data_IF_757460266663
#
_entry.id   IF_757460266663
#
_cell.length_a   1.000
_cell.length_b   1.000
_cell.length_c   1.000
_cell.angle_alpha   90.00
_cell.angle_beta   90.00
_cell.angle_gamma   90.00
#
_symmetry.space_group_name_H-M   'P 1'
#
loop_
_entity.id
_entity.type
_entity.pdbx_description
1 polymer ?
#
# COMPACT_ATOMS: atom_id res chain seq x y z
N UNK A 1 -8.62 14.29 2.08
CA UNK A 1 -8.27 15.42 3.39
C UNK A 1 -7.14 15.83 2.89
N UNK A 2 -6.82 17.19 3.11
CA UNK A 2 -5.24 17.47 3.55
C UNK A 2 -4.95 17.98 4.70
N UNK A 3 -3.76 17.54 5.11
CA UNK A 3 -3.44 18.01 6.64
C UNK A 3 -4.46 17.02 7.39
N UNK A 4 -4.66 15.74 7.65
CA UNK A 4 -5.67 15.29 8.28
C UNK A 4 -4.47 14.38 9.94
N UNK A 5 -3.66 13.87 8.92
CA UNK A 5 -2.65 12.91 10.22
C UNK A 5 -1.65 14.44 10.45
N UNK A 6 -1.39 14.14 11.67
CA UNK A 6 -0.04 15.29 12.25
C UNK A 6 0.82 14.82 11.89
N UNK A 7 2.49 15.72 10.79
CA UNK A 7 3.24 15.37 11.00
C UNK A 7 4.21 14.19 11.82
N UNK A 8 3.98 14.73 12.89
CA UNK A 8 4.83 14.15 14.10
C UNK A 8 4.37 12.35 14.13
N UNK A 9 3.10 11.89 14.03
CA UNK A 9 2.72 10.75 13.55
C UNK A 9 3.54 9.90 12.13
N UNK A 10 3.49 10.92 11.02
CA UNK A 10 4.35 10.46 9.81
C UNK A 10 5.85 9.81 10.18
N UNK A 11 6.80 11.19 11.01
CA UNK A 11 7.82 11.12 11.28
C UNK A 11 7.86 9.98 12.39
N UNK A 12 6.94 9.54 13.15
CA UNK A 12 7.05 8.51 14.43
C UNK A 12 7.27 7.13 13.27
N UNK A 13 6.34 6.81 12.29
CA UNK A 13 6.59 5.57 11.57
C UNK A 13 7.42 5.68 10.57
N UNK A 14 8.19 6.99 10.23
CA UNK A 14 9.59 6.76 9.32
C UNK A 14 10.95 6.41 10.30
N UNK A 15 11.17 7.36 11.49
CA UNK A 15 11.62 6.26 12.56
C UNK A 15 11.55 5.38 13.12
N UNK A 16 10.80 4.22 13.20
CA UNK A 16 10.34 2.89 13.11
C UNK A 16 10.77 1.77 12.43
N UNK A 17 10.59 2.56 11.03
CA UNK A 17 11.42 1.99 9.86
C UNK A 17 12.95 1.93 10.25
N UNK A 18 13.33 2.82 10.38
CA UNK A 18 14.71 3.17 10.54
C UNK A 18 15.35 2.68 11.77
N UNK A 19 15.08 2.26 13.07
CA UNK A 19 15.35 1.60 13.64
C UNK A 19 15.00 -0.17 13.83
N UNK A 20 14.10 -0.18 12.85
CA UNK A 20 14.43 -1.73 12.67
C UNK A 20 15.13 -2.06 11.46
N UNK A 21 15.74 -1.07 10.35
CA UNK A 21 16.65 -1.33 9.34
C UNK A 21 17.75 -1.46 10.06
N UNK A 22 17.80 -0.58 11.39
CA UNK A 22 18.96 -0.94 11.90
C UNK A 22 19.58 -1.97 12.80
N UNK A 23 18.03 -2.93 13.35
CA UNK A 23 18.58 -3.85 14.20
C UNK A 23 19.16 -4.98 12.82
N UNK A 24 18.53 -4.88 11.43
CA UNK A 24 18.56 -5.68 10.02
C UNK A 24 20.29 -5.04 10.02
N UNK A 25 20.61 -3.98 10.15
CA UNK A 25 22.18 -4.09 9.99
C UNK A 25 22.48 -2.32 10.56
N UNK A 26 23.26 -3.01 11.81
CA UNK A 26 23.55 -1.43 12.57
C UNK A 26 24.52 -0.80 11.79
N UNK A 27 25.36 -1.43 10.76
CA UNK A 27 26.76 -0.10 10.00
C UNK A 27 25.72 0.77 9.05
N UNK A 28 24.05 0.50 8.80
CA UNK A 28 23.36 1.47 7.98
C UNK A 28 22.98 2.52 8.50
N UNK A 29 23.16 2.29 9.77
CA UNK A 29 22.92 4.00 11.06
C UNK A 29 23.85 4.94 10.06
N UNK A 30 25.30 4.29 10.42
CA UNK A 30 26.59 4.99 10.75
C UNK A 30 26.86 5.51 9.36
N UNK A 31 26.39 5.09 8.16
CA UNK A 31 26.38 5.51 6.97
C UNK A 31 25.36 6.55 6.37
N UNK A 32 24.49 6.55 6.91
CA UNK A 32 23.86 6.93 6.41
C UNK A 32 23.66 8.44 6.05
N UNK A 33 23.57 9.10 5.00
CA UNK A 33 24.04 10.11 4.78
C UNK A 33 22.72 11.06 5.32
N UNK A 34 21.53 10.97 5.58
CA UNK A 34 20.06 12.04 6.22
C UNK A 34 20.27 11.94 7.41
N UNK A 35 19.99 13.51 8.12
CA UNK A 35 20.03 13.42 8.90
C UNK A 35 18.87 12.69 9.77
N UNK A 36 19.41 10.99 10.36
CA UNK A 36 18.21 10.59 11.23
C UNK A 36 16.95 11.26 11.62
N UNK A 37 17.33 12.37 12.35
CA UNK A 37 16.35 13.35 13.42
C UNK A 37 15.86 14.04 12.64
N UNK A 38 16.74 14.99 11.62
CA UNK A 38 15.83 15.52 10.83
C UNK A 38 14.84 15.52 9.65
N UNK A 39 15.34 14.25 9.17
CA UNK A 39 14.63 13.93 8.04
C UNK A 39 14.71 12.40 7.65
N UNK A 40 13.91 11.59 8.77
CA UNK A 40 13.55 10.24 8.78
C UNK A 40 12.91 9.46 7.76
N UNK A 41 12.14 10.14 6.94
CA UNK A 41 11.96 9.57 5.83
C UNK A 41 12.61 9.20 4.75
N UNK A 42 13.64 10.45 4.36
CA UNK A 42 14.98 10.31 3.61
C UNK A 42 15.73 9.13 4.68
N UNK A 43 16.21 9.43 5.32
CA UNK A 43 17.13 8.25 6.28
C UNK A 43 16.66 7.12 5.85
N UNK A 44 15.12 6.63 6.29
CA UNK A 44 14.44 5.14 5.76
C UNK A 44 14.83 4.74 4.42
N UNK A 45 14.12 5.54 3.66
CA UNK A 45 14.56 5.50 2.40
C UNK A 45 15.79 4.93 1.57
N UNK A 46 16.82 5.79 2.14
CA UNK A 46 18.31 5.55 1.82
C UNK A 46 18.43 3.99 2.48
N UNK A 47 18.40 3.96 3.55
CA UNK A 47 18.97 2.28 4.38
C UNK A 47 18.31 1.43 4.19
N UNK A 48 16.91 1.38 3.62
CA UNK A 48 16.17 0.27 3.13
C UNK A 48 16.73 -0.11 1.20
N UNK A 49 17.00 1.19 0.82
CA UNK A 49 17.58 0.67 -0.27
C UNK A 49 19.19 0.00 -0.53
N UNK A 50 19.66 0.37 0.80
CA UNK A 50 20.93 -0.57 1.10
C UNK A 50 21.06 -1.46 1.41
N UNK A 51 19.67 -1.85 2.53
CA UNK A 51 19.91 -3.05 3.15
C UNK A 51 19.24 -4.09 2.08
N UNK A 52 18.49 -3.31 1.24
CA UNK A 52 17.85 -4.32 0.68
C UNK A 52 18.97 -4.98 -0.53
N UNK A 53 19.69 -4.52 -1.01
CA UNK A 53 21.43 -4.22 -1.61
C UNK A 53 21.90 -5.43 -1.31
N UNK A 54 22.43 -5.21 -0.15
CA UNK A 54 23.49 -5.65 0.75
C UNK A 54 22.65 -7.08 1.00
N UNK A 55 21.62 -7.06 1.67
CA UNK A 55 20.71 -8.40 2.29
C UNK A 55 19.09 -8.64 1.33
N UNK A 56 19.04 -9.13 0.37
CA UNK A 56 18.35 -9.50 -0.43
C UNK A 56 16.86 -10.26 0.28
N UNK A 57 15.52 -9.49 0.30
CA UNK A 57 14.89 -9.67 1.26
C UNK A 57 14.47 -8.97 2.67
N UNK A 58 15.41 -8.16 3.14
CA UNK A 58 15.38 -6.99 3.66
C UNK A 58 13.87 -6.43 3.86
N UNK A 59 13.63 -5.89 2.31
CA UNK A 59 12.14 -5.39 2.36
C UNK A 59 11.13 -5.94 2.70
N UNK A 60 11.11 -7.26 2.66
CA UNK A 60 10.21 -8.17 3.43
C UNK A 60 10.06 -8.10 5.10
N UNK A 61 11.27 -8.39 5.13
CA UNK A 61 11.09 -8.51 6.64
C UNK A 61 10.58 -7.06 7.76
N UNK A 62 11.32 -6.12 6.65
CA UNK A 62 10.80 -4.45 7.97
C UNK A 62 9.28 -4.73 7.11
N UNK A 63 8.42 -4.79 6.47
CA UNK A 63 7.38 -5.36 5.77
C UNK A 63 6.18 -5.94 6.96
N UNK A 64 6.86 -6.71 7.45
CA UNK A 64 5.99 -7.89 7.77
C UNK A 64 6.38 -7.27 9.11
N UNK A 65 7.42 -6.52 9.85
CA UNK A 65 7.75 -6.40 11.12
C UNK A 65 6.99 -5.15 11.44
N UNK A 66 6.89 -4.14 10.65
CA UNK A 66 6.41 -2.95 10.52
C UNK A 66 4.85 -3.08 11.00
N UNK A 67 4.16 -3.93 10.30
CA UNK A 67 2.75 -4.27 10.69
C UNK A 67 1.92 -4.11 11.87
N UNK A 68 2.75 -5.41 12.41
CA UNK A 68 2.59 -5.55 14.19
C UNK A 68 3.32 -4.58 14.76
N UNK A 69 3.82 -3.54 14.82
CA UNK A 69 4.23 -2.74 15.17
C UNK A 69 2.83 -1.81 16.46
N UNK A 70 3.32 -1.49 18.05
CA UNK A 70 1.99 -1.13 18.58
C UNK A 70 1.65 0.03 17.96
N UNK A 71 2.82 1.26 17.52
CA UNK A 71 2.61 2.34 16.81
C UNK A 71 1.56 2.30 15.56
N UNK A 72 1.50 1.44 14.73
CA UNK A 72 0.68 0.85 13.69
C UNK A 72 -0.56 0.75 13.95
N UNK A 73 -1.18 0.09 15.12
CA UNK A 73 -2.21 -0.07 16.20
C UNK A 73 -2.79 0.79 16.47
N UNK A 74 -1.61 1.96 17.41
CA UNK A 74 -2.32 3.37 17.56
C UNK A 74 -2.53 4.17 16.69
N UNK A 75 -1.71 4.49 15.15
CA UNK A 75 -2.52 4.93 13.97
C UNK A 75 -3.99 4.51 13.91
N UNK A 76 -3.81 3.54 13.58
CA UNK A 76 -5.21 3.08 12.89
C UNK A 76 -6.19 3.43 13.63
N UNK A 77 -6.12 3.60 15.23
CA UNK A 77 -7.17 4.07 16.12
C UNK A 77 -7.12 5.40 16.40
N UNK A 78 -6.13 6.38 16.17
CA UNK A 78 -6.52 7.52 16.27
C UNK A 78 -7.55 8.30 15.62
N UNK A 79 -7.76 9.28 16.59
CA UNK A 79 -9.19 10.33 16.62
C UNK A 79 -9.51 10.70 15.28
N UNK A 80 -8.56 11.81 14.48
CA UNK A 80 -8.46 11.96 12.98
C UNK A 80 -8.57 11.00 12.18
N UNK A 81 -8.51 9.72 12.30
CA UNK A 81 -8.98 8.92 10.93
C UNK A 81 -10.10 8.38 11.82
N UNK A 82 -10.94 8.18 12.95
CA UNK A 82 -11.62 7.55 13.73
C UNK A 82 -12.34 8.37 13.13
N UNK A 83 -12.69 9.70 13.27
CA UNK A 83 -13.79 10.54 13.09
C UNK A 83 -14.33 10.64 12.20
N UNK A 84 -13.07 10.48 10.73
CA UNK A 84 -13.99 10.50 9.48
C UNK A 84 -14.46 8.97 8.85
N UNK A 85 -14.01 8.26 9.36
CA UNK A 85 -14.13 6.60 9.18
C UNK A 85 -15.95 6.32 9.41
N UNK A 86 -16.26 6.84 10.57
CA UNK A 86 -17.88 6.91 11.18
C UNK A 86 -18.75 8.05 10.69
N UNK A 87 -17.78 9.25 10.00
CA UNK A 87 -19.27 9.83 8.98
C UNK A 87 -19.41 9.13 7.78
N UNK A 88 -18.21 8.64 7.26
CA UNK A 88 -18.60 8.32 5.98
C UNK A 88 -18.95 6.55 5.62
N UNK A 89 -18.55 5.88 6.82
CA UNK A 89 -18.82 4.10 7.44
C UNK A 89 -20.45 4.31 7.85
N UNK A 90 -20.01 4.08 9.50
CA UNK A 90 -21.03 3.72 10.34
C UNK A 90 -20.56 3.93 11.87
N UNK A 91 -21.10 4.31 12.75
CA UNK A 91 -20.16 3.87 14.11
C UNK A 91 -19.73 2.80 14.62
N UNK A 92 -20.30 1.75 13.80
CA UNK A 92 -19.49 0.05 14.17
C UNK A 92 -18.70 -0.47 13.26
N UNK A 93 -17.44 -0.13 13.35
CA UNK A 93 -16.41 -0.27 12.40
C UNK A 93 -15.71 -1.28 13.14
N UNK A 94 -14.82 -2.03 12.39
CA UNK A 94 -13.48 -3.08 12.16
C UNK A 94 -12.51 -2.58 11.64
N UNK A 95 -11.50 -2.19 12.37
CA UNK A 95 -10.03 -2.25 11.88
C UNK A 95 -9.19 -3.37 11.20
N UNK A 96 -9.03 -3.94 9.92
CA UNK A 96 -8.43 -4.66 9.65
C UNK A 96 -7.31 -5.21 9.41
N UNK A 97 -7.08 -6.52 10.39
CA UNK A 97 -6.22 -6.38 10.77
C UNK A 97 -4.73 -6.48 9.92
N UNK A 98 -4.87 -6.32 8.90
CA UNK A 98 -3.58 -5.84 7.59
C UNK A 98 -3.25 -4.54 7.66
N UNK A 99 -2.33 -4.13 8.76
CA UNK A 99 -2.06 -2.42 8.76
C UNK A 99 -0.77 -2.74 7.82
N UNK A 100 -0.38 -1.83 7.29
CA UNK A 100 0.34 -1.95 5.80
C UNK A 100 0.83 -0.42 5.68
N UNK A 101 2.29 -0.56 5.70
CA UNK A 101 3.20 0.44 5.12
C UNK A 101 4.02 -0.30 3.58
N UNK A 102 3.32 0.28 2.84
CA UNK A 102 3.53 -0.22 1.20
C UNK A 102 5.05 0.66 0.92
N UNK A 103 6.02 0.23 0.45
CA UNK A 103 6.78 0.64 0.15
C UNK A 103 7.02 0.02 -1.06
N UNK A 104 7.41 1.17 -1.92
CA UNK A 104 7.46 0.91 -3.50
C UNK A 104 9.24 1.29 -3.84
N UNK A 105 9.29 0.26 -4.30
CA UNK A 105 11.16 0.79 -4.42
C UNK A 105 11.52 1.04 -5.73
N UNK A 106 12.54 1.99 -5.76
CA UNK A 106 12.83 2.00 -7.22
C UNK A 106 12.72 1.47 -8.16
N UNK A 107 12.13 1.80 -9.78
CA UNK A 107 12.32 0.77 -10.46
C UNK A 107 11.50 -0.65 -10.62
N UNK A 108 11.26 -0.83 -9.55
CA UNK A 108 10.35 -2.10 -8.88
C UNK A 108 8.95 -2.11 -9.72
N UNK A 109 8.99 -2.97 -10.09
CA UNK A 109 7.60 -3.61 -11.25
C UNK A 109 6.55 -4.96 -10.61
N UNK A 110 7.37 -6.05 -9.89
CA UNK A 110 6.89 -6.98 -9.54
C UNK A 110 5.76 -7.17 -8.59
N UNK A 111 6.08 -6.30 -7.55
CA UNK A 111 5.06 -5.84 -6.23
C UNK A 111 4.47 -4.53 -6.75
N UNK A 112 4.17 -4.15 -8.02
CA UNK A 112 3.41 -2.95 -8.55
C UNK A 112 1.78 -3.66 -8.69
N UNK A 113 0.83 -2.83 -7.58
CA UNK A 113 -0.74 -3.23 -8.07
C UNK A 113 -0.82 -2.18 -8.90
N UNK A 114 -1.24 -3.06 -10.31
CA UNK A 114 -1.54 -2.48 -11.22
C UNK A 114 -3.10 -2.09 -11.47
N UNK A 115 -4.10 -1.65 -12.76
CA UNK A 115 -5.87 -1.57 -11.70
C UNK A 115 -6.24 -2.53 -11.49
N UNK A 116 -6.79 -2.29 -10.30
CA UNK A 116 -7.35 -3.45 -9.27
C UNK A 116 -8.53 -2.70 -8.27
N UNK A 117 -9.18 -3.09 -7.58
CA UNK A 117 -10.48 -3.14 -6.30
C UNK A 117 -9.47 -3.57 -5.67
N UNK A 118 -9.50 -3.04 -4.06
CA UNK A 118 -8.76 -3.58 -2.85
C UNK A 118 -10.12 -5.06 -2.57
N UNK A 119 -11.51 -4.99 -2.62
CA UNK A 119 -11.87 -5.77 -2.62
C UNK A 119 -11.97 -7.19 -2.86
N UNK A 120 -11.50 -7.24 -4.38
CA UNK A 120 -10.89 -8.51 -4.84
C UNK A 120 -10.02 -8.99 -4.00
N UNK A 121 -9.13 -8.47 -3.51
CA UNK A 121 -7.80 -8.86 -2.74
C UNK A 121 -8.13 -9.57 -1.25
N UNK A 122 -9.61 -8.81 -0.43
CA UNK A 122 -9.87 -8.45 0.84
C UNK A 122 -11.02 -9.00 0.69
N UNK A 123 -11.82 -9.15 0.10
CA UNK A 123 -13.35 -9.54 0.77
C UNK A 123 -13.38 -8.92 1.77
N UNK A 124 -15.45 -8.95 2.46
CA UNK A 124 -16.01 -8.75 3.13
C UNK A 124 -16.85 -7.63 2.41
N UNK A 125 -17.14 -6.66 3.67
CA UNK A 125 -17.81 -6.03 3.02
C UNK A 125 -17.62 -4.93 1.92
N UNK A 126 -18.62 -4.64 1.52
CA UNK A 126 -17.85 -3.69 0.04
C UNK A 126 -17.50 -2.72 0.61
N UNK A 127 -18.20 -2.18 1.53
CA UNK A 127 -18.28 -0.49 2.14
C UNK A 127 -17.44 -0.76 2.75
N UNK A 128 -16.43 -1.22 2.47
CA UNK A 128 -15.25 -1.03 3.13
C UNK A 128 -14.13 -0.06 2.73
N UNK A 129 -13.84 0.81 3.88
CA UNK A 129 -12.86 2.25 3.37
C UNK A 129 -11.39 1.78 3.16
N UNK A 130 -10.64 1.93 2.20
CA UNK A 130 -9.36 1.96 2.29
C UNK A 130 -8.58 3.63 2.26
N UNK A 131 -7.62 3.73 3.71
CA UNK A 131 -6.81 5.05 3.88
C UNK A 131 -5.50 4.42 3.66
N UNK A 132 -5.43 6.09 2.74
CA UNK A 132 -3.70 5.77 2.06
C UNK A 132 -3.52 7.05 2.28
N UNK A 133 -2.58 7.45 3.14
CA UNK A 133 -1.54 8.60 3.80
C UNK A 133 -0.33 8.06 3.78
N UNK A 134 0.81 9.14 2.48
CA UNK A 134 2.10 8.98 1.94
C UNK A 134 2.55 9.14 3.23
N UNK A 135 4.08 8.97 3.65
CA UNK A 135 5.31 9.58 4.60
C UNK A 135 6.07 10.92 3.98
N UNK A 136 5.61 10.80 2.49
CA UNK A 136 6.38 12.00 1.71
C UNK A 136 5.39 12.72 1.04
N UNK A 137 6.07 13.56 -0.20
CA UNK A 137 5.04 13.88 -1.15
C UNK A 137 5.41 12.85 -1.95
N UNK A 138 4.19 13.14 -2.61
CA UNK A 138 3.51 12.02 -3.65
C UNK A 138 3.25 12.22 -5.25
N UNK A 139 3.47 12.06 -6.15
CA UNK A 139 3.31 12.41 -7.19
C UNK A 139 3.31 10.97 -8.72
N UNK A 140 2.85 11.62 -9.61
CA UNK A 140 3.16 10.09 -10.91
C UNK A 140 4.63 9.82 -10.81
N UNK A 141 6.15 10.77 -10.49
CA UNK A 141 7.01 10.22 -10.83
C UNK A 141 7.66 9.40 -9.69
N UNK A 142 7.02 9.09 -8.35
CA UNK A 142 7.54 8.70 -7.51
C UNK A 142 6.66 7.38 -7.40
N UNK A 143 5.48 7.14 -8.33
CA UNK A 143 4.65 6.04 -8.11
C UNK A 143 3.57 6.50 -7.81
N UNK A 144 3.20 7.76 -7.58
CA UNK A 144 2.17 7.83 -7.06
C UNK A 144 0.53 7.48 -7.64
N UNK A 145 -0.87 7.47 -6.51
CA UNK A 145 -2.09 6.71 -7.46
C UNK A 145 -3.03 7.33 -8.34
N UNK A 146 -3.26 6.29 -9.04
CA UNK A 146 -4.39 7.03 -10.29
C UNK A 146 -5.53 6.56 -9.64
N UNK A 147 -6.48 6.97 -9.61
CA UNK A 147 -8.42 6.48 -8.89
C UNK A 147 -9.20 6.95 -10.34
N UNK A 148 -9.70 5.55 -10.36
CA UNK A 148 -11.02 5.99 -11.56
C UNK A 148 -11.97 6.66 -10.60
N UNK A 149 -12.08 7.77 -10.46
CA UNK A 149 -13.28 8.73 -9.92
C UNK A 149 -14.81 7.88 -10.36
N UNK A 150 -15.78 7.75 -9.20
CA UNK A 150 -16.72 7.00 -9.48
C UNK A 150 -17.22 5.78 -9.46
N UNK A 151 -16.10 5.14 -10.36
CA UNK A 151 -15.97 3.79 -11.03
C UNK A 151 -16.37 2.73 -9.99
N UNK A 152 -16.36 2.81 -8.67
CA UNK A 152 -17.00 2.02 -7.81
C UNK A 152 -18.56 2.03 -7.67
N UNK A 153 -19.23 2.81 -8.62
CA UNK A 153 -20.46 2.24 -8.55
C UNK A 153 -20.41 1.44 -9.78
N UNK A 154 -19.71 1.40 -10.26
CA UNK A 154 -19.66 0.02 -11.45
C UNK A 154 -19.29 -1.34 -10.74
N UNK A 155 -19.58 -1.75 -9.34
CA UNK A 155 -19.71 -3.14 -8.57
C UNK A 155 -18.16 -3.55 -8.99
N UNK A 156 -17.93 -5.15 -8.26
CA UNK A 156 -16.31 -5.63 -8.70
C UNK A 156 -16.60 -6.01 -10.11
N UNK A 157 -15.35 -5.68 -10.38
CA UNK A 157 -14.81 -5.62 -12.08
C UNK A 157 -14.12 -7.01 -12.07
N UNK A 158 -13.57 -7.50 -13.07
CA UNK A 158 -12.77 -9.23 -13.24
C UNK A 158 -11.92 -8.75 -13.48
N UNK A 159 -11.44 -9.66 -12.66
CA UNK A 159 -9.80 -9.60 -12.16
C UNK A 159 -9.24 -10.65 -12.96
N UNK A 160 -8.20 -10.61 -13.28
CA UNK A 160 -7.71 -11.61 -14.66
C UNK A 160 -6.32 -11.45 -14.48
N UNK A 161 -5.16 -12.28 -15.11
CA UNK A 161 -3.66 -12.23 -15.37
C UNK A 161 -4.09 -11.86 -16.45
N UNK A 162 -3.08 -10.77 -16.92
CA UNK A 162 -3.00 -10.26 -18.27
C UNK A 162 -2.08 -10.03 -18.30
N UNK A 163 -1.06 -10.29 -19.94
CA UNK A 163 -0.12 -10.00 -20.24
C UNK A 163 0.39 -8.37 -20.49
N UNK A 164 0.66 -8.03 -19.44
CA UNK A 164 0.96 -6.10 -19.46
C UNK A 164 2.39 -6.37 -19.56
N UNK A 165 3.24 -5.22 -20.48
CA UNK A 165 3.94 -4.56 -20.50
C UNK A 165 4.79 -4.31 -19.49
N UNK A 166 4.33 -4.12 -18.44
CA UNK A 166 4.90 -4.23 -17.27
C UNK A 166 4.87 -5.46 -16.48
N UNK A 167 5.84 -6.38 -15.52
CA UNK A 167 5.48 -7.47 -15.37
C UNK A 167 5.26 -7.70 -13.88
N UNK A 168 4.05 -7.92 -13.21
CA UNK A 168 3.68 -7.82 -12.29
C UNK A 168 2.44 -9.37 -11.35
N UNK A 169 2.60 -9.43 -10.64
CA UNK A 169 2.17 -10.69 -9.58
C UNK A 169 0.55 -10.70 -9.30
N UNK A 170 0.27 -9.33 -9.71
CA UNK A 170 -1.26 -8.78 -9.36
C UNK A 170 -2.22 -9.75 -10.76
N UNK A 171 -3.37 -10.27 -10.19
CA UNK A 171 -4.75 -10.35 -11.56
C UNK A 171 -5.24 -8.68 -11.35
N UNK A 172 -5.20 -8.46 -12.32
CA UNK A 172 -5.45 -6.64 -13.32
C UNK A 172 -6.85 -6.50 -13.62
N UNK A 173 -7.43 -5.48 -13.51
CA UNK A 173 -8.72 -5.07 -14.00
C UNK A 173 -8.29 -4.90 -15.58
N UNK A 174 -9.13 -5.90 -16.55
CA UNK A 174 -8.59 -5.61 -18.62
C UNK A 174 -8.46 -4.20 -19.01
N UNK A 175 -7.40 -4.00 -19.67
CA UNK A 175 -7.62 -3.12 -20.41
C UNK A 175 -8.90 -2.62 -20.91
N UNK A 176 -9.78 -3.77 -21.39
CA UNK A 176 -10.98 -3.02 -22.48
C UNK A 176 -11.67 -2.58 -21.04
N UNK A 177 -12.04 -2.67 -19.86
CA UNK A 177 -12.44 -2.21 -18.92
C UNK A 177 -12.47 -0.94 -18.11
N UNK A 178 -10.54 -1.24 -18.36
CA UNK A 178 -9.90 0.46 -17.91
C UNK A 178 -9.79 1.33 -18.55
N UNK A 179 -10.26 1.22 -20.07
CA UNK A 179 -9.90 2.06 -21.26
C UNK A 179 -11.54 2.85 -21.13
N UNK A 180 -12.65 2.06 -20.53
CA UNK A 180 -13.87 2.61 -19.96
C UNK A 180 -14.11 3.57 -18.77
N UNK A 181 -12.84 3.67 -18.22
CA UNK A 181 -13.22 4.71 -16.92
C UNK A 181 -13.24 6.11 -17.59
N UNK A 182 -13.84 7.47 -17.18
CA UNK A 182 -14.25 8.89 -17.96
C UNK A 182 -13.20 9.59 -17.31
N UNK A 183 -12.81 9.29 -15.86
CA UNK A 183 -12.45 9.87 -14.69
C UNK A 183 -10.77 9.19 -13.99
N UNK A 184 -9.99 8.53 -14.83
CA UNK A 184 -8.93 8.73 -14.33
C UNK A 184 -7.94 9.58 -14.17
N UNK A 185 -7.51 9.98 -12.71
CA UNK A 185 -7.05 11.21 -12.06
C UNK A 185 -6.28 10.32 -11.12
N UNK A 186 -4.34 11.41 -11.12
CA UNK A 186 -3.32 11.41 -10.50
C UNK A 186 -4.15 11.73 -9.07
N UNK A 187 -3.77 11.43 -8.12
CA UNK A 187 -3.44 11.69 -6.61
C UNK A 187 -2.19 12.41 -6.46
N UNK A 188 -2.20 13.87 -6.29
CA UNK A 188 -0.82 14.50 -5.35
C UNK A 188 -0.68 14.88 -4.12
N UNK A 189 -0.11 14.18 -3.15
CA UNK A 189 -0.18 14.51 -2.00
C UNK A 189 0.69 14.79 -1.20
N UNK A 190 0.65 15.61 -0.13
CA UNK A 190 1.99 15.79 0.96
C UNK A 190 1.72 15.03 2.43
N UNK A 191 2.76 14.71 2.73
CA UNK A 191 3.02 14.47 3.82
C UNK A 191 2.01 14.79 5.01
N UNK A 192 0.96 14.23 5.73
CA UNK A 192 0.17 14.46 6.09
C UNK A 192 -1.53 14.62 5.48
N UNK A 193 -1.83 14.24 4.21
CA UNK A 193 -2.75 14.00 3.66
C UNK A 193 -3.44 12.38 3.65
N UNK A 194 -4.56 12.24 3.51
CA UNK A 194 -5.08 11.32 3.59
C UNK A 194 -6.13 11.09 2.46
N UNK A 195 -6.20 10.34 2.00
CA UNK A 195 -6.81 9.43 0.51
C UNK A 195 -8.15 8.23 1.20
N UNK A 196 -9.09 8.80 1.67
CA UNK A 196 -10.19 8.10 1.62
C UNK A 196 -10.68 7.35 0.25
N UNK A 197 -10.76 5.54 0.52
CA UNK A 197 -11.33 4.95 -1.33
C UNK A 197 -11.94 3.78 -1.04
N UNK A 198 -13.48 3.57 -1.45
CA UNK A 198 -14.28 2.47 -1.50
C UNK A 198 -13.92 1.43 -2.03
N UNK A 199 -13.52 0.76 -1.07
CA UNK A 199 -12.85 -0.65 -1.84
C UNK A 199 -12.96 -0.65 -3.20
N UNK A 200 -14.17 -0.74 -4.03
CA UNK A 200 -14.37 -0.81 -4.88
C UNK A 200 -13.96 -0.19 -6.06
N UNK A 201 -13.36 1.22 -5.36
CA UNK A 201 -12.91 1.94 -7.07
C UNK A 201 -11.40 1.54 -6.80
N UNK A 202 -12.13 1.50 -8.73
CA UNK A 202 -10.63 0.98 -9.29
C UNK A 202 -9.72 1.98 -9.47
N UNK A 203 -8.44 1.83 -9.28
CA UNK A 203 -6.77 2.53 -9.02
C UNK A 203 -5.83 1.56 -9.23
N UNK A 204 -4.79 2.05 -9.53
CA UNK A 204 -3.02 1.70 -9.73
C UNK A 204 -1.95 2.63 -9.39
N UNK A 205 -0.89 1.90 -8.48
CA UNK A 205 -0.30 2.70 -8.32
C UNK A 205 1.11 2.73 -9.92
N UNK A 206 1.94 3.77 -9.85
CA UNK A 206 2.59 4.00 -11.19
C UNK A 206 3.95 3.67 -10.61
N UNK A 207 4.63 3.38 -11.86
CA UNK A 207 6.30 2.75 -11.57
C UNK A 207 7.19 4.13 -11.10
N UNK A 208 7.49 3.23 -9.58
CA UNK A 208 8.40 4.64 -9.01
C UNK A 208 9.61 4.86 -9.69
N UNK A 209 9.92 6.15 -10.30
CA UNK A 209 11.02 6.11 -11.56
C UNK A 209 11.86 7.36 -10.07
N UNK A 210 11.70 7.46 -9.09
CA UNK A 210 12.71 7.47 -8.59
C UNK A 210 13.69 7.61 -7.77
N UNK A 211 14.55 7.52 -7.38
CA UNK A 211 15.91 6.97 -6.42
C UNK A 211 15.24 6.63 -4.84
N UNK A 212 14.17 7.49 -4.76
CA UNK A 212 14.13 6.92 -3.15
C UNK A 212 13.11 6.25 -2.69
N UNK A 213 12.76 5.40 -2.12
CA UNK A 213 11.26 4.57 -1.77
C UNK A 213 10.34 5.29 -1.31
N UNK A 214 9.20 4.94 -2.02
CA UNK A 214 7.91 5.90 -1.74
C UNK A 214 7.45 4.91 -0.73
N UNK A 215 7.00 5.54 0.92
CA UNK A 215 6.29 4.83 1.62
C UNK A 215 4.86 5.29 1.69
N UNK A 216 4.03 4.21 2.17
CA UNK A 216 2.37 5.14 2.14
C UNK A 216 1.68 4.00 3.44
N UNK A 217 1.18 4.42 4.53
CA UNK A 217 0.31 3.81 5.42
C UNK A 217 -1.35 3.57 4.17
N UNK A 218 -1.43 2.50 4.67
CA UNK A 218 -2.58 1.48 3.87
C UNK A 218 -3.23 1.07 5.12
N UNK A 219 -4.26 1.27 5.23
CA UNK A 219 -5.16 0.94 6.40
C UNK A 219 -6.75 0.17 5.81
N UNK A 220 -7.25 -0.59 6.19
CA UNK A 220 -8.97 -0.78 5.90
C UNK A 220 -9.86 -0.42 7.00
N UNK A 221 -11.06 -0.03 6.57
CA UNK A 221 -11.72 -0.36 8.07
C UNK A 221 -13.23 -0.72 7.81
N UNK A 222 -13.50 -1.39 8.07
CA UNK A 222 -15.02 -2.81 7.38
C UNK A 222 -16.04 -1.45 8.17
N UNK A 223 -17.10 -1.21 7.68
CA UNK A 223 -18.48 -1.41 8.01
C UNK A 223 -19.16 -2.17 8.56
N UNK A 224 -19.16 -2.70 9.93
CA UNK A 224 -19.78 -4.44 10.55
C UNK A 224 -21.44 -4.44 10.01
N UNK A 225 -22.15 -3.06 9.63
CA UNK A 225 -23.51 -2.79 9.28
C UNK A 225 -23.98 -3.02 8.08
N UNK A 226 -22.73 -3.74 7.19
CA UNK A 226 -23.18 -4.07 5.74
C UNK A 226 -24.11 -5.14 5.82
N UNK A 227 -25.30 -4.80 4.96
CA UNK A 227 -26.25 -5.91 5.19
C UNK A 227 -26.17 -7.66 4.50
N UNK A 228 -25.19 -6.88 3.42
CA UNK A 228 -24.65 -8.39 2.84
C UNK A 228 -23.57 -8.96 3.76
N UNK A 229 -22.44 -8.28 4.06
CA UNK A 229 -21.35 -8.83 5.41
C UNK A 229 -22.23 -9.91 6.41
N UNK A 230 -23.37 -8.92 7.06
CA UNK A 230 -23.87 -9.22 8.51
C UNK A 230 -24.78 -10.45 8.02
N UNK A 231 -25.99 -10.71 7.01
CA UNK A 231 -26.26 -11.48 6.29
C UNK A 231 -25.55 -12.87 5.82
N UNK A 232 -24.12 -12.85 5.71
CA UNK A 232 -23.33 -14.15 5.87
C UNK A 232 -22.75 -13.83 7.06
N UNK A 233 -23.29 -13.78 8.38
CA UNK A 233 -22.30 -13.73 9.68
C UNK A 233 -21.00 -13.21 9.73
N UNK A 234 -20.98 -12.11 8.57
CA UNK A 234 -19.75 -11.49 8.68
C UNK A 234 -18.28 -12.47 8.27
N UNK A 235 -19.08 -13.02 7.20
CA UNK A 235 -17.53 -14.39 6.91
C UNK A 235 -17.08 -13.96 5.61
N UNK A 236 -16.09 -14.08 5.64
CA UNK A 236 -15.19 -13.64 4.31
C UNK A 236 -15.34 -14.26 3.37
N UNK A 237 -15.37 -13.95 2.23
CA UNK A 237 -15.80 -14.69 0.91
C UNK A 237 -14.52 -15.25 0.28
N UNK A 238 -14.22 -16.08 -0.29
CA UNK A 238 -13.15 -16.74 -1.14
C UNK A 238 -12.20 -15.78 -1.63
N UNK A 239 -11.09 -15.75 -1.36
CA UNK A 239 -10.13 -14.84 -2.17
C UNK A 239 -8.83 -15.87 -2.47
N UNK A 240 -9.33 -17.14 -2.93
CA UNK A 240 -8.30 -17.80 -3.10
C UNK A 240 -7.10 -17.66 -4.50
N UNK A 241 -8.57 -17.30 -5.85
CA UNK A 241 -7.65 -16.74 -6.91
C UNK A 241 -6.45 -15.69 -6.81
N UNK A 242 -6.97 -14.55 -5.68
CA UNK A 242 -5.83 -13.44 -5.54
C UNK A 242 -4.60 -13.77 -4.46
N UNK A 243 -4.96 -14.81 -4.03
CA UNK A 243 -4.11 -15.14 -3.03
C UNK A 243 -3.08 -15.99 -3.72
N UNK A 244 -3.55 -16.76 -4.57
CA UNK A 244 -2.90 -17.58 -5.84
C UNK A 244 -1.99 -16.68 -6.60
N UNK A 245 -2.29 -15.63 -6.89
CA UNK A 245 -1.52 -14.34 -7.36
C UNK A 245 -0.79 -14.01 -7.14
N UNK A 246 -0.82 -13.66 -6.04
CA UNK A 246 0.44 -12.82 -4.74
C UNK A 246 1.10 -13.57 -4.12
N UNK A 247 1.08 -15.18 -4.57
CA UNK A 247 1.86 -16.12 -4.19
C UNK A 247 2.69 -16.41 -5.57
N UNK A 248 2.85 -15.91 -6.81
CA UNK A 248 3.76 -16.67 -7.90
C UNK A 248 4.77 -15.88 -7.47
N UNK A 249 5.92 -16.65 -7.51
CA UNK A 249 7.46 -16.28 -8.19
C UNK A 249 7.61 -15.23 -9.01
N UNK A 250 8.63 -14.11 -8.55
CA UNK A 250 9.44 -13.40 -9.95
C UNK A 250 9.81 -14.39 -11.07
N UNK A 251 9.61 -14.54 -12.35
CA UNK A 251 9.94 -15.10 -13.57
C UNK A 251 11.35 -14.66 -13.75
N UNK A 252 11.63 -13.63 -13.41
CA UNK A 252 12.93 -12.52 -13.87
C UNK A 252 14.13 -12.98 -12.37
N UNK A 253 13.59 -13.35 -11.29
CA UNK A 253 14.76 -13.67 -10.47
C UNK A 253 15.36 -15.10 -10.71
N UNK A 254 15.03 -15.64 -11.31
CA UNK A 254 15.26 -17.55 -11.90
C UNK A 254 16.63 -17.07 -12.70
N UNK A 255 16.34 -16.45 -13.58
CA UNK A 255 17.74 -16.12 -14.99
C UNK A 255 19.13 -15.81 -14.57
N UNK A 256 18.88 -15.38 -13.11
CA UNK A 256 20.58 -14.61 -12.94
C UNK A 256 21.86 -15.58 -12.43
N UNK A 257 20.65 -17.09 -12.43
CA UNK A 257 21.89 -18.50 -11.61
C UNK A 257 22.40 -19.42 -12.72
N UNK A 258 21.76 -19.19 -13.92
CA UNK A 258 21.65 -19.89 -15.24
C UNK A 258 22.69 -19.26 -16.17
N UNK A 259 23.28 -18.18 -15.68
CA UNK A 259 24.35 -17.52 -16.79
C UNK A 259 25.60 -17.52 -16.51
N UNK A 260 26.09 -18.08 -15.02
CA UNK A 260 27.40 -18.10 -14.11
C UNK A 260 28.45 -19.42 -13.86
N UNK A 261 27.82 -20.56 -14.82
CA UNK A 261 28.54 -21.71 -14.45
C UNK A 261 29.38 -21.81 -15.70
#
# INVERSE_FOLDING_TARGET
>A
MRDLLPLSMIESVARLIVSLLKLVDETLWEACPADLTKHPVKAASWMLVEAERRNPGSQATIYDAIAHAPLMHKLAACDELAGVIHSILSPQIMIHPRLIVLMSMPKETWHLARWHQDFYYNEGPESTCTVYAPLQYTDIRNGGLIVARKSHNRGLLVHESHDLDVPTKWNTISPSAVAKFDHPTQIVMNPGDVLFMHSLTPHTAQVNETEDVRFTINLRYRDMRDEKFRNNNWRIGDTSEARQALARGNPRKGRYNEAGS
#
